data_IF_954790749930
#
_entry.id   IF_954790749930
#
_cell.length_a   1.000
_cell.length_b   1.000
_cell.length_c   1.000
_cell.angle_alpha   90.00
_cell.angle_beta   90.00
_cell.angle_gamma   90.00
#
_symmetry.space_group_name_H-M   'P 1'
#
loop_
_entity.id
_entity.type
_entity.pdbx_description
1 polymer ?
#
# COMPACT_ATOMS: atom_id res chain seq x y z
N UNK A 1 20.71 51.06 -43.66
CA UNK A 1 20.69 50.06 -43.16
C UNK A 1 20.88 49.06 -41.76
N UNK A 2 21.77 50.29 -40.83
CA UNK A 2 21.76 49.71 -39.57
C UNK A 2 20.59 49.73 -38.74
N UNK A 3 19.19 50.51 -38.82
CA UNK A 3 17.76 50.29 -37.89
C UNK A 3 17.29 48.76 -38.06
N UNK A 4 17.50 48.46 -39.45
CA UNK A 4 17.01 47.21 -39.67
C UNK A 4 18.26 45.66 -39.45
N UNK A 5 19.22 46.21 -39.17
CA UNK A 5 19.83 44.90 -38.46
C UNK A 5 20.09 44.99 -37.15
N UNK A 6 19.27 46.22 -36.53
CA UNK A 6 19.50 46.08 -34.65
C UNK A 6 17.37 45.58 -34.77
N UNK A 7 16.46 45.91 -35.63
CA UNK A 7 15.54 45.41 -35.45
C UNK A 7 15.64 43.75 -35.24
N UNK A 8 16.37 43.65 -36.72
CA UNK A 8 16.44 42.01 -36.55
C UNK A 8 16.94 40.95 -35.56
N UNK A 9 18.05 41.75 -34.90
CA UNK A 9 18.71 41.02 -33.94
C UNK A 9 17.80 41.21 -32.49
N UNK A 10 17.01 42.34 -31.97
CA UNK A 10 16.16 42.55 -31.12
C UNK A 10 15.03 41.14 -31.23
N UNK A 11 14.76 41.30 -32.53
CA UNK A 11 13.71 39.89 -32.50
C UNK A 11 13.98 38.21 -32.56
N UNK A 12 15.30 38.00 -32.92
CA UNK A 12 16.38 36.88 -32.80
C UNK A 12 16.45 36.69 -31.55
N UNK A 13 16.59 37.91 -30.37
CA UNK A 13 16.94 37.70 -28.95
C UNK A 13 15.35 37.38 -28.66
N UNK A 14 14.46 38.03 -28.74
CA UNK A 14 13.20 37.69 -28.21
C UNK A 14 12.63 35.75 -28.17
N UNK A 15 13.06 35.70 -29.63
CA UNK A 15 12.48 33.97 -30.11
C UNK A 15 13.43 33.14 -29.24
N UNK A 16 14.80 33.15 -28.53
CA UNK A 16 15.68 32.93 -27.99
C UNK A 16 15.78 32.63 -26.54
N UNK A 17 15.01 34.04 -26.17
CA UNK A 17 14.41 33.96 -25.03
C UNK A 17 13.00 32.64 -24.48
N UNK A 18 12.35 33.20 -25.22
CA UNK A 18 10.86 32.37 -25.54
C UNK A 18 11.33 30.90 -25.66
N UNK A 19 11.95 30.68 -26.49
CA UNK A 19 12.36 29.04 -26.18
C UNK A 19 13.36 28.75 -24.97
N UNK A 20 14.11 29.76 -24.64
CA UNK A 20 14.35 29.04 -23.20
C UNK A 20 13.74 28.86 -22.22
N UNK A 21 12.71 30.07 -22.15
CA UNK A 21 11.15 29.99 -21.40
C UNK A 21 10.31 28.49 -21.30
N UNK A 22 10.17 28.53 -22.65
CA UNK A 22 9.57 26.99 -22.98
C UNK A 22 10.14 25.49 -22.20
N UNK A 23 11.57 25.52 -22.84
CA UNK A 23 12.35 24.79 -21.72
C UNK A 23 12.57 24.33 -20.77
N UNK A 24 12.18 25.77 -20.16
CA UNK A 24 12.20 25.69 -18.45
C UNK A 24 11.03 25.33 -17.83
N UNK A 25 9.81 25.96 -18.85
CA UNK A 25 8.47 25.08 -18.53
C UNK A 25 8.46 23.72 -18.79
N UNK A 26 9.19 23.31 -19.79
CA UNK A 26 9.04 21.24 -19.92
C UNK A 26 9.85 20.79 -18.75
N UNK A 27 10.93 21.52 -18.44
CA UNK A 27 11.51 21.11 -16.96
C UNK A 27 10.84 21.02 -16.09
N UNK A 28 9.66 22.19 -15.40
CA UNK A 28 9.07 21.85 -14.60
C UNK A 28 8.46 21.32 -14.52
N UNK A 29 7.72 20.55 -15.65
CA UNK A 29 6.56 19.59 -15.63
C UNK A 29 7.25 18.12 -15.62
N UNK A 30 8.43 17.68 -16.12
CA UNK A 30 9.14 16.86 -15.47
C UNK A 30 9.38 16.40 -14.37
N UNK A 31 10.31 17.78 -13.39
CA UNK A 31 10.11 17.64 -12.37
C UNK A 31 9.40 17.08 -11.06
N UNK A 32 8.45 17.42 -11.38
CA UNK A 32 6.75 17.28 -10.66
C UNK A 32 6.29 16.08 -10.40
N UNK A 33 6.94 15.63 -10.94
CA UNK A 33 6.04 13.94 -11.13
C UNK A 33 7.08 12.85 -10.21
N UNK A 34 7.49 13.35 -8.87
CA UNK A 34 8.16 12.62 -7.76
C UNK A 34 6.72 11.83 -7.19
N UNK A 35 6.59 10.31 -7.23
CA UNK A 35 5.52 9.65 -6.95
C UNK A 35 6.03 9.92 -5.22
N UNK A 36 5.00 10.06 -4.19
CA UNK A 36 4.99 10.46 -3.03
C UNK A 36 4.65 8.97 -2.61
N UNK A 37 6.28 8.48 -2.12
CA UNK A 37 5.75 6.39 -1.89
C UNK A 37 6.37 6.94 -0.46
N UNK A 38 6.05 6.29 1.00
CA UNK A 38 6.47 6.55 1.91
C UNK A 38 6.66 4.90 2.69
N UNK A 39 7.90 4.60 2.92
CA UNK A 39 7.95 3.19 3.38
C UNK A 39 8.10 3.67 4.95
N UNK A 40 7.29 1.98 5.32
CA UNK A 40 7.33 1.96 6.87
C UNK A 40 7.95 0.35 6.97
N UNK A 41 8.60 -0.30 8.12
CA UNK A 41 8.95 -1.88 8.56
C UNK A 41 8.11 -1.71 9.79
N UNK A 42 7.52 -2.87 10.33
CA UNK A 42 7.52 -3.86 11.11
C UNK A 42 8.25 -5.22 11.51
N UNK A 43 9.10 -4.98 12.50
CA UNK A 43 9.69 -6.34 12.66
C UNK A 43 8.99 -7.29 13.90
N UNK A 44 9.33 -8.87 13.50
CA UNK A 44 8.43 -9.72 14.57
C UNK A 44 9.41 -9.35 15.83
N UNK A 45 8.74 -9.62 17.04
CA UNK A 45 9.31 -9.54 18.46
C UNK A 45 10.30 -10.42 18.48
N UNK A 46 10.58 -11.51 17.47
CA UNK A 46 11.76 -12.77 18.02
C UNK A 46 12.61 -12.30 16.96
N UNK A 47 13.40 -10.67 16.69
CA UNK A 47 14.39 -10.22 15.72
C UNK A 47 14.03 -9.77 14.27
N UNK A 48 14.63 -9.11 13.56
CA UNK A 48 14.91 -8.29 12.37
C UNK A 48 14.61 -9.14 11.06
N UNK A 49 15.21 -10.51 11.21
CA UNK A 49 15.25 -11.30 10.48
C UNK A 49 13.76 -12.34 9.62
N UNK A 50 12.84 -11.57 10.10
CA UNK A 50 11.27 -11.67 9.66
C UNK A 50 10.84 -10.06 9.99
N UNK A 51 10.09 -9.62 8.69
CA UNK A 51 9.72 -8.38 8.45
C UNK A 51 9.02 -7.91 7.71
N UNK A 52 7.65 -7.05 8.07
CA UNK A 52 6.66 -6.49 6.77
C UNK A 52 7.49 -5.25 6.16
N UNK A 53 7.82 -4.97 5.20
CA UNK A 53 7.74 -4.11 4.86
C UNK A 53 6.55 -3.34 3.88
N UNK A 54 6.51 -1.95 4.42
CA UNK A 54 4.81 -1.57 3.84
C UNK A 54 5.02 -0.24 3.44
N UNK A 55 4.61 -0.16 2.12
CA UNK A 55 4.99 1.08 0.86
C UNK A 55 3.35 1.51 0.81
N UNK A 56 3.34 2.89 1.12
CA UNK A 56 2.38 3.84 0.82
C UNK A 56 2.63 4.92 -0.38
N UNK A 57 1.83 4.29 -1.29
CA UNK A 57 0.96 5.12 -2.49
C UNK A 57 -0.21 5.63 -2.56
N UNK A 58 0.10 6.86 -3.04
CA UNK A 58 -1.20 7.69 -3.15
C UNK A 58 -2.75 6.71 -3.47
N UNK A 59 -2.84 5.89 -4.27
CA UNK A 59 -4.07 4.91 -4.52
C UNK A 59 -3.92 3.25 -3.93
N UNK A 60 -2.68 3.40 -3.67
CA UNK A 60 -2.33 1.61 -2.80
C UNK A 60 -1.36 1.53 -1.91
N UNK A 61 -1.60 0.66 -1.11
CA UNK A 61 -0.46 0.11 -0.17
C UNK A 61 -0.11 -1.22 -0.28
N UNK A 62 1.40 -1.74 -0.54
CA UNK A 62 2.05 -2.77 -1.19
C UNK A 62 2.34 -3.06 0.59
N UNK A 63 1.75 -4.11 0.88
CA UNK A 63 2.44 -5.16 1.93
C UNK A 63 3.42 -6.54 1.33
N UNK A 64 4.81 -6.42 1.89
CA UNK A 64 5.85 -6.97 1.61
C UNK A 64 6.08 -8.41 2.88
N UNK A 65 5.66 -9.12 2.93
CA UNK A 65 6.16 -10.42 4.14
C UNK A 65 7.75 -10.23 3.27
N UNK A 66 8.39 -10.02 4.29
CA UNK A 66 10.32 -10.70 4.07
C UNK A 66 10.90 -11.98 5.27
N UNK A 67 11.16 -12.99 4.57
CA UNK A 67 11.27 -14.01 5.99
C UNK A 67 12.75 -14.32 5.44
N UNK A 68 13.64 -14.29 6.47
CA UNK A 68 15.01 -14.94 5.50
C UNK A 68 15.14 -16.26 6.67
N UNK A 69 14.87 -17.38 6.55
CA UNK A 69 15.40 -18.99 7.06
C UNK A 69 16.79 -19.44 6.09
N UNK A 70 17.47 -19.50 6.83
CA UNK A 70 18.72 -20.51 6.53
C UNK A 70 19.74 -20.12 4.80
N UNK A 71 19.61 -18.36 5.07
CA UNK A 71 20.10 -18.05 3.31
C UNK A 71 18.72 -18.21 2.14
N UNK A 72 17.76 -18.72 2.88
CA UNK A 72 16.66 -18.47 1.96
C UNK A 72 15.80 -17.33 2.10
N UNK A 73 15.43 -16.76 0.82
CA UNK A 73 14.31 -15.48 1.05
C UNK A 73 13.48 -15.57 0.68
N UNK A 74 12.08 -16.01 1.53
CA UNK A 74 11.05 -15.90 0.83
C UNK A 74 10.39 -14.41 1.03
N UNK A 75 9.59 -13.93 -0.06
CA UNK A 75 8.61 -12.93 -0.13
C UNK A 75 7.66 -12.85 -1.01
N UNK A 76 6.54 -12.70 0.31
CA UNK A 76 5.49 -12.76 -0.49
C UNK A 76 4.77 -11.05 -0.76
N UNK A 77 3.73 -10.79 -1.71
CA UNK A 77 3.63 -9.51 -1.81
C UNK A 77 2.12 -9.24 -2.21
N UNK A 78 1.47 -8.68 -0.80
CA UNK A 78 -0.14 -8.52 -1.34
C UNK A 78 -0.33 -6.81 -1.37
N UNK A 79 -1.12 -6.49 -2.03
CA UNK A 79 -1.68 -5.53 -2.56
C UNK A 79 -2.68 -4.81 -2.59
N UNK A 80 -2.82 -3.55 -1.98
CA UNK A 80 -4.60 -3.33 -1.51
C UNK A 80 -4.44 -1.77 -2.42
N UNK A 81 -5.46 -1.96 -2.99
CA UNK A 81 -5.95 -0.64 -3.90
C UNK A 81 -7.39 0.35 -3.06
N UNK A 82 -6.63 1.58 -3.03
CA UNK A 82 -7.70 2.16 -2.38
C UNK A 82 -8.81 2.91 -3.56
N UNK A 83 -10.41 2.45 -3.10
CA UNK A 83 -11.59 3.39 -3.74
C UNK A 83 -12.53 3.52 -3.10
N UNK A 84 -12.54 4.91 -3.49
CA UNK A 84 -13.57 5.54 -2.38
C UNK A 84 -13.59 6.01 -0.80
N UNK A 85 -12.05 5.74 -0.38
CA UNK A 85 -11.85 5.69 0.87
C UNK A 85 -11.57 4.39 1.77
N UNK A 86 -12.00 3.48 0.81
CA UNK A 86 -11.91 1.92 1.64
C UNK A 86 -10.39 1.41 0.51
N UNK A 87 -10.23 0.10 1.40
CA UNK A 87 -9.12 -0.65 0.72
C UNK A 87 -9.17 -1.99 0.23
N UNK A 88 -9.17 -2.50 -0.97
CA UNK A 88 -9.32 -3.31 -1.55
C UNK A 88 -8.13 -4.61 -1.57
N UNK A 89 -8.72 -5.72 -1.71
CA UNK A 89 -7.79 -6.66 -2.43
C UNK A 89 -7.77 -7.50 -3.30
N UNK A 90 -6.93 -7.95 -4.07
CA UNK A 90 -7.39 -8.83 -5.49
C UNK A 90 -7.12 -10.02 -4.99
N UNK A 91 -7.43 -10.90 -5.14
CA UNK A 91 -7.49 -12.39 -5.08
C UNK A 91 -6.99 -13.19 -6.55
N UNK A 92 -6.36 -13.47 -6.67
CA UNK A 92 -5.50 -13.73 -7.89
C UNK A 92 -6.33 -15.63 -7.63
N UNK A 93 -7.14 -15.97 -8.63
CA UNK A 93 -6.97 -17.29 -8.54
C UNK A 93 -8.74 -18.29 -8.69
N UNK A 94 -9.68 -16.86 -9.29
CA UNK A 94 -10.73 -17.40 -9.67
C UNK A 94 -11.30 -16.61 -10.88
N UNK A 95 -12.08 -17.71 -11.62
CA UNK A 95 -12.53 -17.03 -12.93
C UNK A 95 -13.34 -15.64 -12.54
N UNK A 96 -13.50 -15.23 -11.93
CA UNK A 96 -14.34 -13.88 -11.93
C UNK A 96 -13.38 -13.20 -10.48
N UNK A 97 -12.15 -12.46 -10.75
CA UNK A 97 -11.43 -10.87 -9.76
C UNK A 97 -12.49 -10.33 -9.19
N UNK A 98 -12.73 -10.99 -7.77
CA UNK A 98 -13.50 -10.52 -6.93
C UNK A 98 -12.83 -9.55 -6.18
N UNK A 99 -12.94 -8.43 -6.48
CA UNK A 99 -12.28 -8.01 -4.93
C UNK A 99 -12.82 -7.96 -3.46
N UNK A 100 -11.95 -8.05 -3.00
CA UNK A 100 -12.57 -8.58 -0.90
C UNK A 100 -12.13 -6.75 -0.61
N UNK A 101 -13.01 -6.17 0.34
CA UNK A 101 -12.82 -5.02 1.23
C UNK A 101 -11.84 -5.68 2.09
N UNK A 102 -10.95 -5.06 2.62
CA UNK A 102 -10.02 -5.38 3.71
C UNK A 102 -9.79 -4.17 4.70
N UNK A 103 -9.96 -2.74 4.32
CA UNK A 103 -9.95 -2.10 5.27
C UNK A 103 -11.36 -0.32 5.15
N UNK A 104 -11.68 -0.38 6.22
CA UNK A 104 -12.67 0.43 5.76
C UNK A 104 -12.86 1.04 7.44
N UNK A 105 -12.89 2.63 7.01
CA UNK A 105 -14.08 3.39 8.53
C UNK A 105 -15.34 3.12 8.62
N UNK A 106 -15.79 2.53 7.86
CA UNK A 106 -17.16 3.15 7.86
C UNK A 106 -18.38 2.47 9.22
N UNK A 107 -18.02 1.05 9.10
CA UNK A 107 -19.09 0.72 10.91
C UNK A 107 -18.13 -1.02 10.74
N UNK A 108 -17.88 -1.21 12.12
CA UNK A 108 -18.32 -2.82 12.47
C UNK A 108 -18.88 -3.32 11.56
N UNK A 109 -18.10 -4.08 10.28
CA UNK A 109 -18.51 -4.73 9.30
C UNK A 109 -18.10 -6.77 9.55
N UNK A 110 -18.84 -7.37 9.17
CA UNK A 110 -18.11 -8.85 8.97
C UNK A 110 -18.87 -9.04 7.88
N UNK A 111 -17.96 -9.64 7.15
CA UNK A 111 -17.88 -10.32 5.64
C UNK A 111 -17.30 -11.56 5.36
N UNK A 112 -18.57 -12.49 4.87
CA UNK A 112 -17.65 -13.64 4.68
C UNK A 112 -17.67 -13.90 2.92
N UNK A 113 -16.34 -14.39 2.68
CA UNK A 113 -16.03 -14.59 1.25
C UNK A 113 -15.77 -16.00 1.30
N UNK A 114 -16.60 -16.67 0.61
CA UNK A 114 -16.14 -18.30 0.13
C UNK A 114 -15.54 -18.26 -1.32
N UNK A 115 -14.12 -18.40 -0.63
CA UNK A 115 -13.32 -19.11 -2.00
C UNK A 115 -12.98 -20.51 -1.63
N UNK A 116 -13.07 -21.54 -2.95
CA UNK A 116 -13.09 -23.18 -3.16
C UNK A 116 -13.58 -23.63 -1.96
N UNK A 117 -13.71 -24.00 -1.27
CA UNK A 117 -14.05 -24.83 -0.52
C UNK A 117 -13.96 -24.56 1.11
N UNK A 118 -13.38 -23.04 1.29
CA UNK A 118 -13.38 -22.51 2.65
C UNK A 118 -13.96 -21.36 3.14
N UNK A 119 -14.34 -20.93 4.30
CA UNK A 119 -14.91 -20.25 4.84
C UNK A 119 -13.63 -19.05 5.22
N UNK A 120 -13.72 -18.07 4.29
CA UNK A 120 -13.04 -16.83 4.98
C UNK A 120 -13.75 -15.95 5.63
N UNK A 121 -13.60 -15.31 6.99
CA UNK A 121 -14.22 -14.12 7.90
C UNK A 121 -13.23 -13.17 8.19
N UNK A 122 -13.61 -11.78 7.65
CA UNK A 122 -13.45 -10.41 7.40
C UNK A 122 -14.39 -9.74 8.26
N UNK A 123 -13.63 -9.59 9.79
CA UNK A 123 -14.16 -8.60 10.60
C UNK A 123 -13.56 -7.46 10.17
N UNK A 124 -13.66 -6.21 9.75
CA UNK A 124 -13.29 -5.24 9.72
C UNK A 124 -13.81 -3.89 11.08
N UNK A 125 -13.52 -3.61 12.04
CA UNK A 125 -13.94 -2.18 12.68
C UNK A 125 -13.15 -1.35 13.71
N UNK A 126 -14.22 -0.49 14.14
CA UNK A 126 -12.75 0.03 15.36
C UNK A 126 -12.55 -0.53 16.38
N UNK A 127 -11.09 -0.05 16.80
CA UNK A 127 -10.48 -0.73 17.73
C UNK A 127 -10.18 0.90 18.68
N UNK A 128 -10.79 1.10 19.44
CA UNK A 128 -10.80 1.66 20.51
C UNK A 128 -10.94 3.39 19.34
N UNK A 129 -10.54 4.76 20.16
CA UNK A 129 -11.29 5.82 19.71
C UNK A 129 -10.43 6.59 18.46
N UNK A 130 -9.25 5.99 17.81
CA UNK A 130 -8.64 6.89 17.16
C UNK A 130 -7.61 4.78 16.25
N UNK A 131 -7.92 4.01 16.43
CA UNK A 131 -7.66 2.74 15.66
C UNK A 131 -8.61 1.81 15.28
N UNK A 132 -8.77 0.96 14.29
CA UNK A 132 -9.26 0.30 13.62
C UNK A 132 -8.67 -1.35 13.42
N UNK A 133 -9.30 -1.89 13.64
CA UNK A 133 -8.74 -3.77 12.99
C UNK A 133 -9.98 -4.34 12.05
N UNK A 134 -8.87 -5.10 11.24
CA UNK A 134 -9.06 -5.93 9.90
C UNK A 134 -8.55 -7.35 10.51
N UNK A 135 -9.95 -8.25 10.94
CA UNK A 135 -9.44 -9.93 11.40
C UNK A 135 -9.89 -10.32 10.05
N UNK A 136 -8.58 -11.44 9.45
CA UNK A 136 -9.08 -12.23 8.54
C UNK A 136 -8.41 -13.76 9.26
N UNK A 137 -10.06 -14.75 9.29
CA UNK A 137 -10.07 -15.84 10.07
C UNK A 137 -10.47 -17.20 8.64
N UNK A 138 -9.25 -17.91 8.72
CA UNK A 138 -9.58 -18.71 7.79
C UNK A 138 -9.54 -20.38 8.56
N UNK A 139 -11.00 -20.67 8.40
CA UNK A 139 -11.43 -21.92 9.29
C UNK A 139 -11.28 -23.04 8.26
N UNK A 140 -10.50 -23.39 8.44
CA UNK A 140 -10.63 -25.35 7.59
C UNK A 140 -11.00 -25.93 8.57
N UNK A 141 -12.03 -26.93 8.33
CA UNK A 141 -12.41 -28.07 9.17
C UNK A 141 -11.66 -28.55 9.59
N UNK A 142 -11.53 -28.44 11.56
CA UNK A 142 -11.03 -29.36 12.99
C UNK A 142 -9.27 -29.01 12.45
N UNK A 143 -8.73 -28.66 11.19
CA UNK A 143 -7.24 -29.36 11.34
C UNK A 143 -6.13 -27.48 11.68
N UNK A 144 -6.49 -26.75 10.84
CA UNK A 144 -5.82 -25.23 10.75
C UNK A 144 -6.52 -24.39 11.30
N UNK A 145 -6.15 -23.48 12.12
CA UNK A 145 -6.92 -22.24 12.61
C UNK A 145 -6.19 -21.07 12.27
N UNK A 146 -6.13 -20.32 11.14
CA UNK A 146 -5.41 -19.42 10.56
C UNK A 146 -6.08 -17.88 11.05
N UNK A 147 -5.65 -17.09 11.90
CA UNK A 147 -6.42 -15.69 12.61
C UNK A 147 -4.89 -14.95 12.48
N UNK A 148 -5.69 -13.71 11.22
CA UNK A 148 -4.79 -12.82 11.16
C UNK A 148 -5.01 -11.55 11.05
N UNK A 149 -4.98 -10.65 12.38
CA UNK A 149 -5.26 -9.44 12.04
C UNK A 149 -4.33 -8.21 12.19
N UNK A 150 -5.08 -7.05 11.18
CA UNK A 150 -4.01 -5.92 11.01
C UNK A 150 -4.99 -4.61 11.91
N UNK A 151 -3.66 -3.84 12.37
CA UNK A 151 -4.38 -2.97 12.97
C UNK A 151 -3.74 -1.62 12.07
N UNK A 152 -4.40 -0.49 12.24
CA UNK A 152 -4.44 0.72 11.27
C UNK A 152 -4.83 1.91 12.23
N UNK A 153 -4.04 3.38 12.13
CA UNK A 153 -4.83 4.66 12.34
C UNK A 153 -5.77 5.30 11.73
N UNK A 154 -6.26 6.10 12.11
CA UNK A 154 -6.99 7.13 11.04
C UNK A 154 -6.64 7.53 9.97
N UNK A 155 -5.36 7.02 9.45
CA UNK A 155 -4.89 7.91 8.32
C UNK A 155 -4.83 6.69 7.45
N UNK A 156 -5.15 5.34 7.96
CA UNK A 156 -4.78 3.79 7.21
C UNK A 156 -3.50 3.36 7.39
N UNK A 157 -2.16 4.05 8.53
CA UNK A 157 -1.18 3.68 8.31
C UNK A 157 -1.34 2.25 9.22
N UNK A 158 -0.67 1.22 8.87
CA UNK A 158 -0.25 -0.23 9.57
C UNK A 158 0.60 0.01 10.68
N UNK A 159 0.56 -0.11 11.52
CA UNK A 159 1.44 0.28 12.68
C UNK A 159 1.78 -1.35 13.59
N UNK A 160 0.75 -2.26 13.59
CA UNK A 160 1.05 -4.01 14.04
C UNK A 160 0.33 -4.65 13.11
N UNK A 161 0.68 -6.07 12.89
CA UNK A 161 0.01 -7.32 12.25
C UNK A 161 0.59 -8.23 13.44
N UNK A 162 -1.03 -9.22 13.54
CA UNK A 162 -0.91 -10.00 14.46
C UNK A 162 -1.49 -11.15 13.57
N UNK A 163 -0.42 -12.64 13.83
CA UNK A 163 -0.73 -13.65 13.28
C UNK A 163 -1.04 -14.98 13.96
N UNK A 164 -1.84 -15.77 14.04
CA UNK A 164 -1.90 -16.88 15.27
C UNK A 164 -2.46 -17.92 14.58
N UNK A 165 -1.54 -18.79 14.54
CA UNK A 165 -1.37 -19.99 13.98
C UNK A 165 -1.52 -21.29 15.22
N UNK A 166 -2.36 -21.59 14.80
CA UNK A 166 -2.65 -23.28 15.74
C UNK A 166 -2.22 -22.89 17.70
N UNK A 167 -2.53 -21.96 18.01
CA UNK A 167 -2.38 -21.57 19.35
C UNK A 167 -1.29 -20.59 19.54
N UNK A 168 -0.17 -20.69 18.85
CA UNK A 168 0.62 -19.77 18.88
C UNK A 168 0.63 -18.14 18.06
N UNK A 169 0.72 -17.12 18.56
CA UNK A 169 0.63 -15.82 18.54
C UNK A 169 1.94 -15.11 18.33
N UNK A 170 1.99 -14.31 16.72
CA UNK A 170 2.99 -13.68 16.96
C UNK A 170 2.73 -12.54 16.43
N UNK A 171 3.60 -11.11 16.68
CA UNK A 171 3.02 -9.79 16.58
C UNK A 171 4.24 -9.00 15.57
N UNK A 172 3.90 -8.27 14.90
CA UNK A 172 4.59 -7.59 14.17
C UNK A 172 4.55 -6.07 14.80
N UNK A 173 5.47 -4.94 15.20
CA UNK A 173 5.22 -3.90 15.29
C UNK A 173 6.22 -3.00 14.78
N UNK A 174 5.88 -1.24 14.26
CA UNK A 174 7.09 -0.42 14.43
C UNK A 174 7.68 -0.05 15.75
N UNK A 175 8.99 -0.16 15.60
CA UNK A 175 9.92 0.50 16.64
C UNK A 175 10.14 2.05 16.38
#
# INVERSE_FOLDING_TARGET
MKKAKESINILKRKNIINLYFLIFFQFLILVSCKRDETKHFLYSNNGKSNFYEIIYLKDKIILINNSSVNNIINKDTSIFTKKKGQYFSSHKGTKNDKESLIMSISKDTVYEYQNIGKFFLYKIGKNGNETFKAVSINVDSLKFKLKTSIYYDTKYNIFMIEEFINGKTTQWKSY
#
